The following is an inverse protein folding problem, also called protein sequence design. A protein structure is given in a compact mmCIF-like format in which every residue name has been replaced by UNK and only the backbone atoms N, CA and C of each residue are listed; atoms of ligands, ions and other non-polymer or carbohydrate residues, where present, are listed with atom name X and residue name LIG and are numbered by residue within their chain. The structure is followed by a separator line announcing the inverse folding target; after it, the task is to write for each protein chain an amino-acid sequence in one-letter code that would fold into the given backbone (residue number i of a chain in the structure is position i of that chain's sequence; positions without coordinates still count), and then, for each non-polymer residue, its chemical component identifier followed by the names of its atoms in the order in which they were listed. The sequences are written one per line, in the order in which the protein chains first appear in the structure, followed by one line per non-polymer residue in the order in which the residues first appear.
data_IF_839800697447
#
_entry.id   IF_839800697447
#
_cell.length_a   1.000
_cell.length_b   1.000
_cell.length_c   1.000
_cell.angle_alpha   90.00
_cell.angle_beta   90.00
_cell.angle_gamma   90.00
#
_symmetry.space_group_name_H-M   'P 1'
#
loop_
_entity.id
_entity.type
_entity.pdbx_description
1 polymer ?
#
# COMPACT_ATOMS: atom_id res chain seq x y z
N UNK A 1 -2.43 -41.67 16.37
CA UNK A 1 -2.55 -40.57 15.49
C UNK A 1 -2.65 -39.15 16.53
N UNK A 2 -2.01 -37.92 16.97
CA UNK A 2 -1.77 -37.02 17.47
C UNK A 2 -2.54 -35.76 16.46
N UNK A 3 -3.51 -35.50 17.02
CA UNK A 3 -3.96 -34.10 16.25
C UNK A 3 -3.03 -32.94 16.65
N UNK A 4 -2.36 -32.29 15.73
CA UNK A 4 -1.56 -30.80 15.91
C UNK A 4 -3.03 -30.07 16.17
N UNK A 5 -2.47 -29.07 17.21
CA UNK A 5 -3.09 -27.78 16.64
C UNK A 5 -2.82 -26.89 15.90
N UNK A 6 -3.53 -26.37 14.77
CA UNK A 6 -3.09 -25.05 14.34
C UNK A 6 -2.46 -24.30 14.95
N UNK A 7 -1.04 -23.40 15.26
CA UNK A 7 -1.06 -22.58 16.08
C UNK A 7 -1.85 -21.07 15.06
N UNK A 8 -2.85 -20.60 15.87
CA UNK A 8 -3.32 -19.08 15.55
C UNK A 8 -2.29 -18.43 15.93
N UNK A 9 -1.92 -17.63 14.73
CA UNK A 9 -0.96 -16.54 15.01
C UNK A 9 -1.83 -15.10 16.21
N UNK A 10 -0.76 -14.98 16.81
CA UNK A 10 -1.44 -13.90 18.02
C UNK A 10 -1.67 -12.60 16.57
N UNK A 11 -2.94 -12.31 17.40
CA UNK A 11 -3.76 -10.84 16.78
C UNK A 11 -2.74 -10.00 17.41
N UNK A 12 -2.41 -9.09 16.32
CA UNK A 12 -1.57 -7.70 16.86
C UNK A 12 -2.61 -6.77 17.40
N UNK A 13 -1.94 -5.96 18.28
CA UNK A 13 -3.08 -5.40 19.29
C UNK A 13 -3.13 -4.14 18.57
N UNK A 14 -3.06 -4.37 17.74
CA UNK A 14 -3.65 -2.62 16.21
C UNK A 14 -4.65 -3.69 15.48
N UNK A 15 -4.93 -4.60 15.71
CA UNK A 15 -6.12 -4.83 14.79
C UNK A 15 -7.08 -4.66 15.50
N UNK A 16 -8.14 -4.02 14.91
CA UNK A 16 -9.86 -3.69 15.24
C UNK A 16 -10.81 -4.78 14.75
N UNK A 17 -11.53 -5.60 15.47
CA UNK A 17 -12.81 -5.93 14.93
C UNK A 17 -13.69 -5.12 14.59
N UNK A 18 -13.78 -5.65 13.37
CA UNK A 18 -14.97 -4.57 12.57
C UNK A 18 -16.31 -4.21 12.63
N UNK A 19 -16.82 -3.54 13.76
CA UNK A 19 -18.16 -2.92 13.62
C UNK A 19 -18.76 -2.08 12.47
N UNK A 20 -18.94 -2.56 11.31
CA UNK A 20 -19.33 -2.23 10.51
C UNK A 20 -20.66 -1.53 10.15
N UNK A 21 -20.97 -0.44 10.51
CA UNK A 21 -22.97 0.35 9.51
C UNK A 21 -22.02 0.46 8.52
N UNK A 22 -22.66 -0.70 7.43
CA UNK A 22 -22.79 -0.62 6.09
C UNK A 22 -21.56 -0.32 5.17
N UNK A 23 -21.53 -1.86 4.52
CA UNK A 23 -20.38 -1.45 3.37
C UNK A 23 -19.53 -2.98 3.57
N UNK A 24 -19.17 -3.95 2.57
CA UNK A 24 -18.32 -5.07 2.66
C UNK A 24 -17.08 -4.48 2.13
N UNK A 25 -16.23 -3.90 3.46
CA UNK A 25 -15.04 -3.28 3.03
C UNK A 25 -14.10 -5.32 2.91
N UNK A 26 -13.40 -4.49 1.37
CA UNK A 26 -12.65 -6.26 0.86
C UNK A 26 -11.60 -7.14 1.93
N UNK A 27 -11.42 -5.97 2.99
CA UNK A 27 -10.20 -6.42 3.56
C UNK A 27 -11.24 -7.26 5.02
N UNK A 28 -10.02 -7.85 5.60
CA UNK A 28 -10.20 -8.46 7.11
C UNK A 28 -10.41 -8.05 8.09
N UNK A 29 -9.92 -7.09 8.52
CA UNK A 29 -9.90 -6.06 9.58
C UNK A 29 -8.94 -4.77 8.92
N UNK A 30 -9.81 -3.45 10.08
CA UNK A 30 -9.19 -2.18 9.76
C UNK A 30 -7.83 -2.33 11.46
N UNK A 31 -6.96 -1.35 10.39
CA UNK A 31 -5.80 -1.25 11.76
C UNK A 31 -6.43 0.39 12.65
N UNK A 32 -5.42 0.34 13.95
CA UNK A 32 -5.69 1.20 14.72
C UNK A 32 -4.80 1.28 15.10
N UNK A 33 -3.99 2.27 14.54
CA UNK A 33 -2.52 2.95 15.02
C UNK A 33 -2.06 4.22 16.31
N UNK A 34 -1.27 3.96 16.81
CA UNK A 34 -0.72 4.91 18.26
C UNK A 34 -1.43 6.35 17.95
N UNK A 35 -0.60 6.88 16.50
CA UNK A 35 -0.94 7.98 16.03
C UNK A 35 -0.58 8.14 14.87
N UNK A 36 -0.52 9.00 14.21
CA UNK A 36 -0.73 9.21 12.75
C UNK A 36 1.01 8.92 12.16
N UNK A 37 1.74 9.41 12.51
CA UNK A 37 3.43 9.40 12.58
C UNK A 37 3.49 7.96 12.35
N UNK A 38 3.32 7.64 13.59
CA UNK A 38 3.78 5.83 13.48
C UNK A 38 2.26 4.94 12.37
N UNK A 39 1.21 5.72 12.02
CA UNK A 39 0.31 5.15 10.53
C UNK A 39 1.27 5.39 9.33
N UNK A 40 2.05 6.75 9.02
CA UNK A 40 2.22 7.08 8.19
C UNK A 40 3.90 6.27 7.66
N UNK A 41 4.38 5.87 8.64
CA UNK A 41 5.58 5.59 8.58
C UNK A 41 5.19 3.74 8.24
N UNK A 42 4.13 3.21 8.07
CA UNK A 42 3.71 2.08 7.76
C UNK A 42 3.45 2.26 6.41
N UNK A 43 2.45 2.68 6.32
CA UNK A 43 1.86 3.37 4.76
C UNK A 43 2.76 3.45 3.44
N UNK A 44 3.83 4.57 4.35
CA UNK A 44 4.94 4.33 3.34
C UNK A 44 6.22 3.00 3.73
N UNK A 45 6.18 2.81 4.33
CA UNK A 45 6.86 1.18 4.14
C UNK A 45 6.42 0.02 3.58
N UNK A 46 4.96 -0.11 3.40
CA UNK A 46 4.34 -1.11 2.73
C UNK A 46 4.62 -0.38 1.10
N UNK A 47 4.07 1.07 1.06
CA UNK A 47 4.06 1.55 -0.46
C UNK A 47 5.74 0.87 -1.17
N UNK A 48 6.87 1.45 -0.12
CA UNK A 48 8.13 1.33 -0.41
C UNK A 48 8.33 -0.50 -0.80
N UNK A 49 8.03 -1.22 -0.30
CA UNK A 49 7.52 -2.50 -0.63
C UNK A 49 6.95 -2.89 -1.61
N UNK A 50 6.16 -2.14 -2.25
CA UNK A 50 5.58 -2.76 -3.49
C UNK A 50 5.89 -2.23 -4.68
N UNK A 51 6.90 -0.82 -4.25
CA UNK A 51 7.78 -0.77 -5.69
C UNK A 51 9.04 -1.34 -5.73
N UNK A 52 9.72 -1.49 -4.73
CA UNK A 52 10.96 -2.52 -4.78
C UNK A 52 10.63 -3.62 -5.36
N UNK A 53 9.51 -4.19 -4.96
CA UNK A 53 9.14 -5.79 -5.64
C UNK A 53 8.75 -5.79 -7.11
N UNK A 54 7.94 -4.22 -7.95
CA UNK A 54 7.55 -4.38 -8.97
C UNK A 54 9.25 -4.15 -9.55
N UNK A 55 10.16 -3.21 -9.31
CA UNK A 55 11.17 -2.76 -9.37
C UNK A 55 12.32 -4.39 -9.91
N UNK A 56 12.43 -5.23 -9.18
CA UNK A 56 12.67 -6.62 -8.96
C UNK A 56 12.46 -7.52 -10.16
N UNK A 57 11.00 -7.56 -10.59
CA UNK A 57 10.30 -8.34 -11.80
C UNK A 57 10.61 -7.59 -12.60
N UNK A 58 10.85 -6.27 -12.81
CA UNK A 58 11.23 -5.58 -14.04
C UNK A 58 12.76 -6.40 -14.26
N UNK A 59 13.29 -5.96 -13.69
CA UNK A 59 14.79 -6.08 -13.41
C UNK A 59 15.22 -7.54 -13.83
N UNK A 60 14.39 -8.52 -13.26
CA UNK A 60 14.54 -9.55 -13.49
C UNK A 60 13.87 -10.08 -15.19
N UNK A 61 12.85 -9.26 -15.33
CA UNK A 61 12.44 -9.38 -16.61
C UNK A 61 13.09 -9.14 -18.37
N UNK A 62 13.99 -8.00 -17.61
CA UNK A 62 15.18 -7.18 -18.38
C UNK A 62 16.12 -8.15 -18.69
N UNK A 63 16.72 -8.41 -17.42
CA UNK A 63 17.97 -9.66 -17.76
C UNK A 63 17.53 -10.73 -18.51
N UNK A 64 16.34 -11.38 -18.39
CA UNK A 64 16.26 -12.53 -19.23
C UNK A 64 15.21 -12.35 -20.30
N UNK A 65 15.24 -10.98 -20.67
CA UNK A 65 14.80 -10.47 -22.31
C UNK A 65 15.51 -11.57 -23.46
N UNK A 66 14.58 -11.67 -24.26
CA UNK A 66 15.05 -12.65 -25.25
C UNK A 66 16.32 -11.52 -26.53
N UNK A 67 17.36 -11.31 -26.72
CA UNK A 67 17.91 -10.80 -27.27
C UNK A 67 17.96 -11.08 -28.90
N UNK A 68 17.59 -10.43 -29.61
CA UNK A 68 17.03 -11.13 -31.32
C UNK A 68 17.53 -11.27 -31.90
N UNK A 69 19.22 -10.80 -31.90
CA UNK A 69 20.70 -10.58 -32.43
C UNK A 69 21.74 -11.64 -31.95
N UNK A 70 21.34 -12.40 -33.77
CA UNK A 70 23.18 -13.12 -34.08
C UNK A 70 24.00 -13.86 -33.04
N UNK A 71 22.93 -14.00 -31.72
CA UNK A 71 24.56 -14.93 -30.47
C UNK A 71 23.60 -16.39 -30.21
N UNK A 72 25.00 -16.97 -30.47
CA UNK A 72 24.30 -18.69 -30.06
C UNK A 72 23.26 -18.96 -28.49
N UNK A 73 23.45 -18.04 -27.70
CA UNK A 73 23.45 -17.84 -26.12
C UNK A 73 22.01 -16.90 -25.90
N UNK A 74 20.83 -17.71 -26.19
CA UNK A 74 19.10 -16.82 -26.31
C UNK A 74 19.18 -16.56 -24.65
N UNK A 75 19.76 -17.32 -23.88
CA UNK A 75 19.62 -17.07 -22.36
C UNK A 75 20.96 -16.33 -21.43
N UNK A 76 20.98 -15.90 -20.80
CA UNK A 76 22.47 -15.31 -19.70
C UNK A 76 22.61 -16.51 -18.79
N UNK A 77 24.52 -16.55 -18.73
CA UNK A 77 24.50 -17.36 -17.50
C UNK A 77 25.07 -16.64 -16.46
N UNK A 78 24.14 -16.69 -15.74
CA UNK A 78 24.58 -15.88 -14.68
C UNK A 78 24.91 -16.41 -13.44
N UNK A 79 25.92 -15.69 -12.86
CA UNK A 79 26.51 -16.21 -11.36
C UNK A 79 25.65 -16.70 -10.71
N UNK A 80 26.12 -17.64 -9.30
CA UNK A 80 24.96 -17.86 -8.60
C UNK A 80 24.49 -16.74 -7.71
N UNK A 81 25.55 -15.54 -7.39
CA UNK A 81 25.20 -14.37 -6.53
C UNK A 81 23.84 -13.19 -7.04
N UNK A 82 23.83 -13.54 -8.56
CA UNK A 82 22.74 -12.72 -9.45
C UNK A 82 21.64 -13.39 -9.73
N UNK A 83 21.12 -14.50 -8.84
CA UNK A 83 20.00 -15.56 -9.41
C UNK A 83 18.80 -14.42 -8.32
N UNK A 84 18.10 -14.01 -8.66
CA UNK A 84 17.15 -13.11 -8.14
C UNK A 84 16.07 -14.52 -8.07
N UNK A 85 15.34 -14.59 -7.11
CA UNK A 85 14.33 -15.54 -6.35
C UNK A 85 13.24 -14.82 -6.61
N UNK A 86 12.63 -14.63 -7.06
CA UNK A 86 11.47 -13.99 -7.53
C UNK A 86 9.96 -14.28 -6.98
N UNK A 87 10.03 -15.66 -6.25
CA UNK A 87 9.02 -15.91 -5.34
C UNK A 87 8.57 -14.71 -4.07
N UNK A 88 10.03 -14.58 -3.84
CA UNK A 88 10.07 -13.58 -2.40
C UNK A 88 9.30 -12.35 -2.72
N UNK A 89 9.28 -12.01 -4.04
CA UNK A 89 8.95 -10.44 -4.16
C UNK A 89 7.46 -10.51 -4.50
N UNK A 90 6.75 -11.78 -4.55
CA UNK A 90 4.94 -11.94 -5.34
C UNK A 90 4.29 -11.10 -3.84
N UNK A 91 4.46 -10.66 -3.27
CA UNK A 91 3.94 -10.35 -1.88
C UNK A 91 2.85 -8.69 -2.25
N UNK A 92 3.07 -8.38 -3.52
CA UNK A 92 2.32 -6.73 -3.48
C UNK A 92 0.87 -6.32 -3.24
N UNK A 93 0.10 -7.61 -3.56
CA UNK A 93 -1.20 -7.50 -2.72
C UNK A 93 -1.67 -7.51 -1.35
N UNK A 94 -0.48 -8.17 -0.84
CA UNK A 94 -0.65 -8.13 1.43
C UNK A 94 -0.19 -6.97 1.19
N UNK A 95 0.95 -5.91 0.63
CA UNK A 95 0.71 -4.68 1.23
C UNK A 95 -0.05 -3.57 0.78
N UNK A 96 -0.61 -3.97 -0.46
CA UNK A 96 -1.87 -2.92 -0.73
C UNK A 96 -2.77 -2.90 -0.07
N UNK A 97 -3.67 -4.03 0.62
CA UNK A 97 -3.93 -4.61 1.56
C UNK A 97 -3.72 -3.92 3.00
N UNK A 98 -2.70 -3.94 3.19
CA UNK A 98 -2.25 -3.39 4.43
C UNK A 98 -2.81 -1.83 4.49
N UNK A 99 -1.99 -1.50 3.17
CA UNK A 99 -1.82 0.22 2.77
C UNK A 99 -3.41 0.70 3.59
N UNK A 100 -4.65 -0.74 2.58
CA UNK A 100 -5.62 -0.05 2.54
C UNK A 100 -6.67 0.05 4.07
N UNK A 101 -6.05 -0.63 5.03
CA UNK A 101 -6.90 -1.31 6.36
C UNK A 101 -6.11 -0.18 7.36
N UNK A 102 -4.95 0.38 6.76
CA UNK A 102 -4.74 1.85 7.60
C UNK A 102 -4.66 3.01 7.37
N UNK A 103 -5.16 3.47 6.19
CA UNK A 103 -5.74 4.30 5.39
C UNK A 103 -6.48 5.49 5.98
N UNK A 104 -7.86 5.04 6.34
CA UNK A 104 -8.80 5.59 7.45
C UNK A 104 -8.53 5.59 8.67
N UNK A 105 -7.59 4.95 9.80
CA UNK A 105 -6.67 5.38 10.77
C UNK A 105 -5.54 6.79 10.74
N UNK A 106 -4.83 6.98 9.71
CA UNK A 106 -3.87 7.42 9.81
C UNK A 106 -4.74 8.78 9.06
N UNK A 107 -5.94 8.66 8.48
CA UNK A 107 -7.08 10.26 7.82
C UNK A 107 -7.55 10.83 9.09
N UNK A 108 -8.16 10.03 9.65
CA UNK A 108 -8.74 10.53 10.91
C UNK A 108 -7.65 11.46 12.30
N UNK A 109 -6.24 10.52 12.21
CA UNK A 109 -5.74 11.46 13.07
C UNK A 109 -4.40 12.54 12.63
N UNK A 110 -4.11 12.48 11.07
CA UNK A 110 -3.56 13.32 10.38
C UNK A 110 -4.46 14.45 10.72
N UNK A 111 -3.10 15.69 10.46
CA UNK A 111 -2.99 16.78 10.35
C UNK A 111 -2.81 17.46 8.75
N UNK A 112 -1.67 16.37 8.66
CA UNK A 112 -1.61 16.47 6.81
C UNK A 112 -2.07 15.48 6.25
N UNK A 113 -3.28 15.40 5.47
CA UNK A 113 -3.75 14.60 4.86
C UNK A 113 -2.46 14.24 3.42
N UNK A 114 -2.42 15.24 3.04
CA UNK A 114 -1.63 15.34 1.26
C UNK A 114 -0.66 13.90 1.31
N UNK A 115 -0.50 13.59 2.76
CA UNK A 115 1.14 12.40 2.84
C UNK A 115 0.50 11.18 2.44
N UNK A 116 -0.90 11.03 2.48
CA UNK A 116 -2.25 9.59 1.93
C UNK A 116 -2.22 9.54 0.78
N UNK A 117 -1.94 10.49 -0.04
CA UNK A 117 -1.94 10.20 -1.80
C UNK A 117 -0.82 9.34 -2.10
N UNK A 118 0.27 9.42 -1.72
CA UNK A 118 1.20 8.41 -2.21
C UNK A 118 0.82 6.67 -2.38
N UNK A 119 0.61 6.73 -0.79
CA UNK A 119 0.84 4.92 -0.53
C UNK A 119 -0.73 4.75 -1.07
N UNK A 120 -1.79 5.74 -1.08
CA UNK A 120 -3.27 5.00 -1.68
C UNK A 120 -2.74 4.90 -3.29
N UNK A 121 -2.28 6.00 -4.10
CA UNK A 121 -2.03 5.45 -5.65
C UNK A 121 -1.54 4.66 -6.01
N UNK A 122 -0.35 4.21 -5.02
CA UNK A 122 0.59 3.06 -5.34
C UNK A 122 -0.30 1.85 -5.21
N UNK A 123 -1.09 1.91 -4.32
CA UNK A 123 -1.93 0.63 -3.99
C UNK A 123 -3.23 0.83 -4.68
N UNK A 124 -3.61 1.46 -5.23
CA UNK A 124 -4.63 1.90 -6.71
C UNK A 124 -4.32 1.34 -8.08
N UNK A 125 -2.97 1.79 -8.45
CA UNK A 125 -2.24 1.44 -9.65
C UNK A 125 -1.91 -0.34 -9.51
N UNK A 126 -1.61 -0.60 -8.57
CA UNK A 126 -1.66 -2.14 -8.48
C UNK A 126 -2.68 -2.78 -8.22
N UNK A 127 -3.88 -2.42 -8.14
CA UNK A 127 -5.11 -3.10 -8.23
C UNK A 127 -5.96 -2.98 -9.54
N UNK A 128 -5.19 -1.89 -10.37
CA UNK A 128 -5.58 -1.86 -11.66
C UNK A 128 -4.71 -2.19 -12.00
N UNK A 129 -3.56 -2.98 -12.04
CA UNK A 129 -2.65 -3.81 -12.85
C UNK A 129 -3.60 -5.40 -13.02
N UNK A 130 -3.47 -5.24 -11.52
CA UNK A 130 -4.15 -7.05 -10.76
C UNK A 130 -5.46 -6.93 -12.21
N UNK A 131 -6.54 -5.94 -12.00
CA UNK A 131 -7.35 -6.08 -12.46
C UNK A 131 -7.82 -5.89 -14.41
N UNK A 132 -6.43 -5.40 -14.73
CA UNK A 132 -6.37 -5.40 -16.35
C UNK A 132 -5.77 -7.22 -16.64
N UNK A 133 -4.93 -7.62 -15.93
CA UNK A 133 -4.78 -8.98 -16.21
C UNK A 133 -5.41 -10.16 -15.90
N UNK A 134 -6.33 -9.80 -14.70
CA UNK A 134 -7.12 -11.30 -14.06
C UNK A 134 -8.35 -10.92 -13.66
N UNK A 135 -8.97 -9.58 -13.77
CA UNK A 135 -10.17 -9.36 -13.65
C UNK A 135 -10.70 -9.19 -12.13
N UNK A 136 -9.37 -9.65 -11.31
CA UNK A 136 -9.42 -9.03 -10.11
C UNK A 136 -9.37 -7.69 -9.32
N UNK A 137 -9.81 -7.88 -8.06
CA UNK A 137 -9.19 -6.42 -7.55
C UNK A 137 -10.03 -5.22 -7.81
N UNK A 138 -10.85 -5.45 -8.32
CA UNK A 138 -12.15 -4.26 -8.80
C UNK A 138 -13.31 -3.96 -7.30
N UNK A 139 -13.39 -4.69 -5.76
CA UNK A 139 -13.95 -4.18 -4.79
C UNK A 139 -12.83 -3.26 -3.85
N UNK A 140 -11.70 -3.71 -4.17
CA UNK A 140 -10.39 -3.02 -3.53
C UNK A 140 -10.27 -1.45 -4.55
N UNK A 141 -10.29 -2.07 -5.53
CA UNK A 141 -10.52 -0.26 -6.42
C UNK A 141 -11.71 0.48 -6.09
N UNK A 142 -12.41 -0.24 -6.11
CA UNK A 142 -14.31 0.84 -5.51
C UNK A 142 -13.82 1.29 -4.01
N UNK A 143 -13.16 0.52 -3.60
CA UNK A 143 -12.92 0.45 -1.44
C UNK A 143 -11.99 2.35 -1.98
N UNK A 144 -10.55 2.18 -2.57
CA UNK A 144 -10.12 3.16 -2.55
C UNK A 144 -10.73 4.38 -3.43
N UNK A 145 -11.58 4.50 -4.14
CA UNK A 145 -11.85 5.34 -5.01
C UNK A 145 -12.92 6.55 -4.11
N UNK A 146 -13.79 5.31 -2.66
CA UNK A 146 -14.65 6.20 -1.87
C UNK A 146 -13.53 6.66 -0.94
N UNK A 147 -12.25 6.09 -0.35
CA UNK A 147 -11.08 6.82 0.65
C UNK A 147 -11.21 8.06 -0.47
N UNK A 148 -10.60 8.03 -1.45
CA UNK A 148 -10.51 9.11 -2.13
C UNK A 148 -11.55 10.57 -1.46
N UNK A 149 -12.52 9.79 -1.91
CA UNK A 149 -13.51 10.80 -1.38
C UNK A 149 -13.58 11.59 -0.33
N UNK A 150 -13.57 10.79 0.97
CA UNK A 150 -13.27 11.15 2.29
C UNK A 150 -11.75 12.39 2.28
N UNK A 151 -10.25 11.46 1.67
CA UNK A 151 -9.23 11.66 1.96
C UNK A 151 -9.76 13.87 1.46
N UNK A 152 -10.54 13.95 0.39
CA UNK A 152 -10.82 15.19 -0.12
C UNK A 152 -11.35 16.10 0.54
N UNK A 153 -12.60 15.75 1.30
CA UNK A 153 -13.42 16.17 2.29
C UNK A 153 -12.31 16.36 3.58
N UNK A 154 -11.65 15.57 4.01
CA UNK A 154 -10.42 15.95 5.15
C UNK A 154 -9.13 16.96 4.62
N UNK A 155 -9.16 17.23 3.83
CA UNK A 155 -8.04 18.13 2.78
C UNK A 155 -9.03 19.71 3.11
N UNK A 156 -10.05 19.92 2.52
CA UNK A 156 -11.23 20.84 2.15
C UNK A 156 -11.51 21.58 3.94
N UNK A 157 -11.72 20.62 4.86
CA UNK A 157 -11.79 20.41 6.15
C UNK A 157 -10.35 21.47 6.71
N UNK A 158 -9.56 20.89 6.56
CA UNK A 158 -7.94 21.17 7.18
C UNK A 158 -7.44 22.77 6.33
N UNK A 159 -7.79 23.26 4.88
CA UNK A 159 -8.19 24.33 4.02
C UNK A 159 -8.98 25.56 5.16
N UNK A 160 -10.15 24.61 5.35
CA UNK A 160 -10.84 25.85 6.04
C UNK A 160 -10.08 26.16 7.30
N UNK A 161 -9.92 25.46 8.10
CA UNK A 161 -9.43 25.99 9.43
C UNK A 161 -8.32 26.39 8.99
N UNK A 162 -7.16 26.56 8.48
CA UNK A 162 -6.17 27.39 8.12
C UNK A 162 -6.82 28.57 7.58
N UNK A 163 -7.71 28.92 6.70
CA UNK A 163 -8.12 30.12 5.88
C UNK A 163 -9.09 31.04 7.97
N UNK A 164 -9.70 29.93 8.28
CA UNK A 164 -10.42 30.62 9.22
C UNK A 164 -9.51 31.42 10.22
N UNK A 165 -8.10 30.82 10.21
CA UNK A 165 -7.10 31.75 11.53
C UNK A 165 -6.60 33.06 10.77
N UNK A 166 -6.30 34.22 12.57
CA UNK A 166 -6.10 35.32 11.89
C UNK A 166 -4.33 34.77 11.76
N UNK A 167 -3.57 34.86 10.72
CA UNK A 167 -2.20 34.80 10.86
C UNK A 167 -1.58 36.12 11.23
N UNK A 168 -0.75 35.90 12.20
CA UNK A 168 0.02 37.00 12.63
C UNK A 168 1.86 37.13 12.43
N UNK A 169 1.84 37.88 11.60
CA UNK A 169 3.07 37.91 10.90
C UNK A 169 4.05 38.11 12.62
N UNK A 170 4.94 37.14 12.93
CA UNK A 170 5.56 37.25 14.35
C UNK A 170 7.16 37.82 13.50
N UNK A 171 7.44 38.77 12.75
CA UNK A 171 8.17 39.27 12.37
C UNK A 171 8.83 40.82 12.82
N UNK A 172 9.28 40.79 14.09
CA UNK A 172 10.30 42.16 14.72
C UNK A 172 11.67 42.29 14.92
N UNK A 173 12.57 41.84 13.86
CA UNK A 173 13.75 41.94 14.25
C UNK A 173 14.38 42.86 13.77
#
# INVERSE_FOLDING_TARGET
MANRPSFEQPVAYWTEELISPGGLIPFTNSYAFRDANTGLAFLYYWMTQILFHQCIESLHRAIYQPVIDAYPNMWPDLPFDLQIDLNRYQHGRMFAADICRGLDSVLHDTVQPDMLIMPMTVAMDLYRDINSVSQDGLMEIMWIDNFRSRLIEKGQHVAGVLQSQTWSEVATF
#
